data_IF_674340556316
#
_entry.id   IF_674340556316
#
_cell.length_a   1.000
_cell.length_b   1.000
_cell.length_c   1.000
_cell.angle_alpha   90.00
_cell.angle_beta   90.00
_cell.angle_gamma   90.00
#
_symmetry.space_group_name_H-M   'P 1'
#
loop_
_entity.id
_entity.type
_entity.pdbx_description
1 polymer ?
#
# COMPACT_ATOMS: atom_id res chain seq x y z
N UNK A 1 -11.89 4.75 -14.64
CA UNK A 1 -11.62 5.26 -13.22
C UNK A 1 -9.80 4.52 -12.85
N UNK A 2 -9.92 3.27 -13.10
CA UNK A 2 -8.57 2.95 -12.66
C UNK A 2 -7.32 2.75 -12.50
N UNK A 3 -7.50 3.55 -13.75
CA UNK A 3 -6.08 4.36 -14.27
C UNK A 3 -5.39 5.70 -13.23
N UNK A 4 -6.57 6.62 -13.23
CA UNK A 4 -6.06 7.73 -12.31
C UNK A 4 -5.93 7.25 -11.07
N UNK A 5 -6.52 5.92 -10.49
CA UNK A 5 -5.88 5.28 -9.01
C UNK A 5 -5.11 5.22 -8.78
N UNK A 6 -4.12 4.46 -9.77
CA UNK A 6 -3.49 3.62 -9.98
C UNK A 6 -2.23 4.83 -9.65
N UNK A 7 -2.08 5.80 -10.76
CA UNK A 7 -1.11 6.98 -10.87
C UNK A 7 -1.29 7.87 -9.17
N UNK A 8 -2.43 8.27 -8.68
CA UNK A 8 -2.33 8.73 -7.16
C UNK A 8 -1.90 7.89 -6.33
N UNK A 9 -2.22 6.27 -6.06
CA UNK A 9 -1.06 5.21 -5.47
C UNK A 9 -0.13 5.35 -5.25
N UNK A 10 0.26 5.89 -6.92
CA UNK A 10 2.01 5.92 -7.08
C UNK A 10 2.52 6.99 -6.71
N UNK A 11 1.90 7.97 -6.92
CA UNK A 11 2.34 9.52 -6.52
C UNK A 11 2.41 9.54 -4.79
N UNK A 12 1.20 8.56 -4.11
CA UNK A 12 1.68 8.40 -2.92
C UNK A 12 2.19 8.04 -2.35
N UNK A 13 2.71 6.89 -3.06
CA UNK A 13 4.15 5.95 -2.82
C UNK A 13 5.44 6.57 -2.85
N UNK A 14 5.64 7.28 -4.02
CA UNK A 14 6.54 7.99 -3.93
C UNK A 14 6.80 9.01 -3.09
N UNK A 15 5.98 9.96 -2.77
CA UNK A 15 6.00 11.19 -1.64
C UNK A 15 6.40 10.01 -0.60
N UNK A 16 5.65 8.99 0.08
CA UNK A 16 6.08 8.29 1.06
C UNK A 16 7.60 7.45 1.51
N UNK A 17 7.89 7.26 0.48
CA UNK A 17 9.38 6.57 0.46
C UNK A 17 10.44 7.65 0.24
N UNK A 18 9.88 8.62 0.24
CA UNK A 18 10.80 10.24 0.00
C UNK A 18 10.94 10.69 1.55
N UNK A 19 9.64 10.80 2.16
CA UNK A 19 9.76 11.27 3.27
C UNK A 19 9.97 10.50 4.04
N UNK A 20 9.90 9.11 4.37
CA UNK A 20 10.66 7.68 5.27
C UNK A 20 12.43 7.59 4.79
N UNK A 21 12.87 8.24 3.81
CA UNK A 21 14.09 7.98 3.53
C UNK A 21 14.98 9.47 3.81
N UNK A 22 14.04 10.36 3.73
CA UNK A 22 14.59 12.04 4.29
C UNK A 22 14.26 12.14 5.45
N UNK A 23 14.41 10.94 6.50
CA UNK A 23 14.09 10.87 8.34
C UNK A 23 13.06 12.30 8.41
N UNK A 24 11.92 12.58 8.01
CA UNK A 24 10.98 13.68 7.97
C UNK A 24 10.18 12.90 9.03
N UNK A 25 9.80 13.84 10.41
CA UNK A 25 9.14 13.91 11.54
C UNK A 25 8.04 13.29 11.22
N UNK A 26 6.92 12.25 10.29
CA UNK A 26 5.87 12.10 9.79
C UNK A 26 5.32 11.76 11.29
N UNK A 27 4.03 12.29 11.70
CA UNK A 27 3.16 12.06 12.70
C UNK A 27 2.93 10.80 12.16
N UNK A 28 2.82 9.69 13.53
CA UNK A 28 2.62 8.58 13.33
C UNK A 28 1.21 7.92 12.93
N UNK A 29 0.06 8.92 13.20
CA UNK A 29 -1.64 9.07 12.70
C UNK A 29 -1.54 9.39 11.29
N UNK A 30 -0.63 9.98 10.62
CA UNK A 30 -0.73 9.77 9.33
C UNK A 30 0.03 9.44 8.77
N UNK A 31 1.40 8.57 9.10
CA UNK A 31 1.66 7.39 8.46
C UNK A 31 0.60 6.31 8.31
N UNK A 32 -0.16 5.76 9.69
CA UNK A 32 -0.91 4.60 9.47
C UNK A 32 -2.02 5.00 8.43
N UNK A 33 -2.63 6.16 8.43
CA UNK A 33 -3.46 6.26 7.29
C UNK A 33 -3.19 6.28 5.97
N UNK A 34 -1.98 6.56 5.63
CA UNK A 34 -1.16 6.75 4.14
C UNK A 34 -0.69 5.39 3.79
N UNK A 35 -0.06 4.79 4.62
CA UNK A 35 -0.17 3.13 4.50
C UNK A 35 -1.56 2.44 4.06
N UNK A 36 -2.48 2.88 5.42
CA UNK A 36 -3.80 1.94 5.00
C UNK A 36 -4.62 2.30 3.67
N UNK A 37 -4.42 3.76 3.10
CA UNK A 37 -4.87 3.74 1.87
C UNK A 37 -4.26 3.13 0.56
N UNK A 38 -3.56 3.13 0.84
CA UNK A 38 -2.07 2.76 0.00
C UNK A 38 -3.04 0.96 -0.37
N UNK A 39 -2.67 0.25 0.86
CA UNK A 39 -3.23 -1.37 1.12
C UNK A 39 -4.33 -1.65 0.54
N UNK A 40 -5.55 -0.80 0.93
CA UNK A 40 -6.72 -0.84 0.54
C UNK A 40 -7.11 -0.95 -0.92
N UNK A 41 -6.37 0.68 -1.55
CA UNK A 41 -6.73 0.38 -2.85
C UNK A 41 -5.65 -0.43 -3.63
N UNK A 42 -4.71 -1.11 -3.22
CA UNK A 42 -3.65 -2.50 -4.09
C UNK A 42 -4.71 -3.23 -3.79
N UNK A 43 -5.17 -3.43 -2.77
CA UNK A 43 -6.19 -5.22 -2.78
C UNK A 43 -7.13 -4.68 -3.42
N UNK A 44 -7.76 -3.84 -3.54
CA UNK A 44 -8.84 -3.20 -4.79
C UNK A 44 -8.49 -3.33 -5.96
N UNK A 45 -7.33 -2.93 -6.12
CA UNK A 45 -6.50 -2.81 -7.92
C UNK A 45 -6.27 -4.14 -8.09
N UNK A 46 -5.61 -5.49 -7.24
CA UNK A 46 -5.51 -6.97 -7.53
C UNK A 46 -7.06 -7.58 -7.37
N UNK A 47 -7.57 -7.42 -6.44
CA UNK A 47 -9.32 -7.83 -6.48
C UNK A 47 -9.77 -7.93 -8.05
N UNK A 48 -9.95 -6.52 -8.94
CA UNK A 48 -10.17 -6.68 -9.82
C UNK A 48 -9.61 -7.26 -11.09
N UNK A 49 -8.29 -7.01 -11.10
CA UNK A 49 -7.42 -7.93 -12.18
C UNK A 49 -7.85 -9.40 -11.59
N UNK A 50 -8.01 -9.98 -10.38
CA UNK A 50 -8.73 -11.15 -10.33
C UNK A 50 -9.58 -11.66 -10.94
N UNK A 51 -10.92 -10.33 -10.74
CA UNK A 51 -12.50 -10.71 -11.26
C UNK A 51 -11.78 -10.87 -12.64
N UNK A 52 -10.95 -9.87 -13.25
CA UNK A 52 -11.04 -10.05 -14.88
C UNK A 52 -10.21 -11.15 -15.25
N UNK A 53 -9.14 -11.66 -14.84
CA UNK A 53 -8.14 -12.77 -15.30
C UNK A 53 -8.53 -14.43 -14.46
N UNK A 54 -9.48 -14.71 -13.78
CA UNK A 54 -9.19 -15.63 -12.92
C UNK A 54 -8.18 -16.06 -12.33
N UNK A 55 -6.84 -15.66 -12.66
CA UNK A 55 -5.35 -15.99 -11.84
C UNK A 55 -5.51 -15.72 -10.64
N UNK A 56 -5.40 -16.90 -10.07
CA UNK A 56 -5.29 -16.94 -7.89
C UNK A 56 -3.80 -16.18 -8.09
N UNK A 57 -3.03 -15.81 -8.36
CA UNK A 57 -1.42 -15.05 -8.34
C UNK A 57 -2.11 -13.23 -7.83
N UNK A 58 -3.43 -13.28 -8.23
CA UNK A 58 -3.74 -12.01 -8.20
C UNK A 58 -4.19 -11.94 -6.83
N UNK A 59 -4.95 -12.94 -5.97
CA UNK A 59 -5.09 -12.97 -4.54
C UNK A 59 -3.84 -13.24 -3.66
N UNK A 60 -3.04 -13.59 -4.06
CA UNK A 60 -1.96 -14.23 -3.25
C UNK A 60 -1.28 -12.83 -3.10
N UNK A 61 -0.96 -11.98 -3.70
CA UNK A 61 -0.36 -10.27 -3.68
C UNK A 61 -1.02 -9.54 -2.41
N UNK A 62 -2.06 -9.17 -2.33
CA UNK A 62 -2.10 -8.80 -1.31
C UNK A 62 -2.25 -9.31 0.21
N UNK A 63 -2.25 -10.75 0.25
CA UNK A 63 -2.48 -11.69 1.62
C UNK A 63 -0.60 -11.95 1.83
N UNK A 64 0.73 -11.74 0.72
CA UNK A 64 1.50 -11.50 1.08
C UNK A 64 1.78 -9.93 1.72
N UNK A 65 1.55 -9.12 1.27
CA UNK A 65 1.48 -7.79 1.29
C UNK A 65 1.32 -7.43 2.77
N UNK A 66 0.53 -7.90 3.41
CA UNK A 66 -0.20 -7.93 4.64
C UNK A 66 1.09 -8.27 5.93
N UNK A 67 1.70 -9.12 6.12
CA UNK A 67 2.81 -9.49 6.83
C UNK A 67 3.83 -8.47 6.72
N UNK A 68 4.43 -8.17 5.30
CA UNK A 68 5.43 -6.98 4.91
C UNK A 68 4.87 -5.76 5.73
N UNK A 69 3.83 -5.35 5.92
CA UNK A 69 2.67 -4.27 6.58
C UNK A 69 3.03 -4.57 8.03
N UNK A 70 2.02 -5.33 8.76
CA UNK A 70 2.60 -5.84 10.06
C UNK A 70 4.17 -5.69 10.55
N UNK A 71 5.29 -6.20 9.39
CA UNK A 71 6.50 -5.77 9.99
C UNK A 71 6.83 -4.36 10.28
N UNK A 72 6.36 -4.03 9.03
CA UNK A 72 6.72 -2.37 8.97
C UNK A 72 6.22 -1.24 9.95
N UNK A 73 5.05 -2.04 10.12
CA UNK A 73 3.98 -1.16 11.72
C UNK A 73 4.74 -1.46 12.41
N UNK A 74 5.01 -3.05 13.12
CA UNK A 74 5.65 -3.23 14.31
C UNK A 74 7.12 -2.92 14.47
N UNK A 75 7.93 -2.74 13.57
CA UNK A 75 9.13 -1.86 13.32
C UNK A 75 9.01 -0.13 13.65
N UNK A 76 8.04 0.22 13.56
CA UNK A 76 8.04 1.87 13.78
C UNK A 76 7.21 2.05 15.21
N UNK A 77 6.56 0.88 15.72
CA UNK A 77 5.67 1.17 16.86
C UNK A 77 6.69 0.93 18.32
N UNK A 78 7.74 -0.04 17.82
CA UNK A 78 8.70 -0.92 18.69
C UNK A 78 10.31 -0.05 18.73
#
# INVERSE_FOLDING_TARGET
>A
MGKARRIIVGIVSVIYLTLVIMKIDIPRNVFIALTGIMLISGAIDEWNRYKETKKKIHLLIPIILLPIVIFVVLSLLF
#
